data_IF_398809098908
#
_entry.id   IF_398809098908
#
_cell.length_a   1.000
_cell.length_b   1.000
_cell.length_c   1.000
_cell.angle_alpha   90.00
_cell.angle_beta   90.00
_cell.angle_gamma   90.00
#
_symmetry.space_group_name_H-M   'P 1'
#
loop_
_entity.id
_entity.type
_entity.pdbx_description
1 polymer ?
#
# COMPACT_ATOMS: atom_id res chain seq x y z
N UNK A 1 26.92 14.16 -3.49
CA UNK A 1 28.20 13.53 -3.94
C UNK A 1 29.13 14.72 -3.70
N UNK A 2 29.91 15.30 -2.70
CA UNK A 2 30.97 16.10 -2.27
C UNK A 2 32.08 15.81 -2.65
N UNK A 3 32.60 16.22 -3.60
CA UNK A 3 34.06 15.88 -4.24
C UNK A 3 34.88 17.26 -3.75
N UNK A 4 35.71 17.10 -2.69
CA UNK A 4 36.93 18.08 -2.47
C UNK A 4 37.99 17.37 -2.76
N UNK A 5 38.19 18.60 -4.17
CA UNK A 5 39.54 18.39 -4.67
C UNK A 5 40.50 19.36 -4.35
N UNK A 6 41.34 18.45 -3.44
CA UNK A 6 42.97 19.63 -2.79
C UNK A 6 44.27 19.39 -3.88
N UNK A 7 44.55 20.17 -4.43
CA UNK A 7 45.31 20.44 -5.41
C UNK A 7 46.86 20.87 -4.22
N UNK A 8 47.33 19.99 -4.85
CA UNK A 8 48.59 19.45 -4.10
C UNK A 8 49.71 20.40 -4.09
N UNK A 9 49.87 21.01 -3.08
CA UNK A 9 51.70 21.89 -3.09
C UNK A 9 51.56 22.80 -1.92
N UNK A 10 50.72 21.55 -0.48
CA UNK A 10 51.21 22.56 0.73
C UNK A 10 51.85 21.00 1.45
N UNK A 11 52.32 21.34 2.38
CA UNK A 11 53.46 20.46 3.11
C UNK A 11 52.16 19.40 4.12
N UNK A 12 52.87 18.31 4.38
CA UNK A 12 51.76 17.12 4.98
C UNK A 12 50.48 17.65 6.47
N UNK A 13 51.45 18.33 7.08
CA UNK A 13 50.61 18.95 8.49
C UNK A 13 49.36 19.75 8.04
N UNK A 14 49.48 20.22 6.61
CA UNK A 14 48.56 21.43 6.41
C UNK A 14 47.60 21.01 5.76
N UNK A 15 47.75 19.44 5.38
CA UNK A 15 46.66 18.53 4.47
C UNK A 15 45.54 17.98 5.84
N UNK A 16 46.47 17.69 6.60
CA UNK A 16 45.61 16.94 7.71
C UNK A 16 44.66 17.90 8.39
N UNK A 17 44.96 19.23 8.53
CA UNK A 17 44.06 20.64 9.23
C UNK A 17 43.17 20.89 8.38
N UNK A 18 43.28 20.62 6.83
CA UNK A 18 42.14 21.12 6.50
C UNK A 18 41.22 19.86 6.25
N UNK A 19 41.80 18.50 5.81
CA UNK A 19 40.90 17.58 6.31
C UNK A 19 39.95 17.57 7.38
N UNK A 20 40.48 17.74 8.39
CA UNK A 20 39.93 17.86 9.48
C UNK A 20 38.77 19.27 9.95
N UNK A 21 39.13 20.07 9.26
CA UNK A 21 38.44 21.34 9.70
C UNK A 21 36.92 21.11 8.45
N UNK A 22 37.18 20.20 6.94
CA UNK A 22 36.54 19.89 6.21
C UNK A 22 35.62 18.90 6.80
N UNK A 23 35.65 18.08 7.42
CA UNK A 23 34.65 17.02 8.10
C UNK A 23 34.49 18.13 9.22
N UNK A 24 35.19 18.49 10.17
CA UNK A 24 33.91 19.43 11.12
C UNK A 24 32.64 20.10 10.40
N UNK A 25 33.27 20.77 9.23
CA UNK A 25 31.85 21.54 8.40
C UNK A 25 30.93 20.94 8.07
N UNK A 26 31.26 19.29 7.18
CA UNK A 26 30.39 18.68 6.83
C UNK A 26 29.40 18.16 7.92
N UNK A 27 29.98 17.61 9.27
CA UNK A 27 29.35 17.44 10.27
C UNK A 27 28.55 17.97 10.78
N UNK A 28 28.76 19.69 10.92
CA UNK A 28 27.77 20.79 11.08
C UNK A 28 26.83 21.01 10.24
N UNK A 29 26.82 20.75 8.97
CA UNK A 29 26.11 20.89 8.05
C UNK A 29 25.24 19.58 7.60
N UNK A 30 25.46 19.05 8.18
CA UNK A 30 24.54 17.59 8.25
C UNK A 30 23.96 17.33 9.65
N UNK A 31 24.10 17.84 10.57
CA UNK A 31 23.23 18.10 11.80
C UNK A 31 22.76 18.55 11.53
N UNK A 32 22.44 20.06 10.66
CA UNK A 32 21.41 20.94 10.50
C UNK A 32 20.34 20.43 9.17
N UNK A 33 21.04 19.64 8.60
CA UNK A 33 20.05 19.37 7.73
C UNK A 33 19.28 18.26 8.00
N UNK A 34 19.87 17.37 8.83
CA UNK A 34 18.74 16.31 10.08
C UNK A 34 17.92 16.98 10.80
N UNK A 35 18.23 18.32 11.68
CA UNK A 35 17.72 18.92 12.48
C UNK A 35 16.26 19.36 11.55
N UNK A 36 16.42 19.79 10.14
CA UNK A 36 15.48 20.36 9.35
C UNK A 36 14.87 18.91 9.04
N UNK A 37 15.07 17.99 8.72
CA UNK A 37 14.33 17.03 8.25
C UNK A 37 13.20 16.54 9.53
N UNK A 38 13.75 16.41 10.84
CA UNK A 38 12.90 16.17 12.03
C UNK A 38 12.05 17.37 12.15
N UNK A 39 12.04 18.54 12.07
CA UNK A 39 11.48 19.54 11.94
C UNK A 39 10.37 19.84 11.15
N UNK A 40 10.41 19.81 10.16
CA UNK A 40 9.58 20.03 8.74
C UNK A 40 8.78 18.64 8.42
N UNK A 41 9.12 17.89 8.76
CA UNK A 41 8.48 16.02 8.05
C UNK A 41 8.28 16.01 7.04
N UNK A 42 8.64 16.61 5.53
CA UNK A 42 8.17 16.60 4.41
C UNK A 42 8.72 15.26 3.81
N UNK A 43 7.78 14.40 4.02
CA UNK A 43 8.55 12.78 3.59
C UNK A 43 7.79 12.09 3.27
N UNK A 44 7.95 11.83 2.25
CA UNK A 44 7.30 10.95 1.44
C UNK A 44 8.05 9.35 1.03
N UNK A 45 7.11 8.34 0.57
CA UNK A 45 8.04 7.07 0.01
C UNK A 45 7.56 7.02 -1.60
N UNK A 46 8.42 6.97 -1.72
CA UNK A 46 8.54 7.02 -3.75
C UNK A 46 8.45 5.35 -3.93
N UNK A 47 8.09 5.08 -5.46
CA UNK A 47 7.63 3.76 -5.85
C UNK A 47 8.91 3.01 -5.97
N UNK A 48 9.75 3.21 -5.97
CA UNK A 48 11.53 2.84 -5.68
C UNK A 48 11.33 2.32 -4.32
N UNK A 49 10.75 2.68 -3.06
CA UNK A 49 10.95 2.65 -2.07
C UNK A 49 12.02 3.13 -1.42
N UNK A 50 12.24 4.36 -1.85
CA UNK A 50 12.76 5.50 -1.09
C UNK A 50 12.41 6.20 -0.42
N UNK A 51 12.53 6.79 1.01
CA UNK A 51 12.05 7.70 1.75
C UNK A 51 12.57 8.98 0.75
N UNK A 52 12.11 10.28 0.62
CA UNK A 52 12.50 11.47 -0.10
C UNK A 52 12.16 12.42 0.93
N UNK A 53 13.28 13.43 1.09
CA UNK A 53 12.85 14.40 1.52
C UNK A 53 13.26 15.76 0.70
N UNK A 54 12.42 16.44 0.30
CA UNK A 54 13.14 17.81 -0.71
C UNK A 54 12.94 17.37 -2.02
N UNK A 55 12.64 16.21 -2.66
CA UNK A 55 13.59 15.61 -3.91
C UNK A 55 14.35 14.71 -3.91
N UNK A 56 14.85 14.66 -2.52
CA UNK A 56 16.33 13.64 -2.24
C UNK A 56 16.08 12.70 -1.48
N UNK A 57 16.56 11.51 -1.83
CA UNK A 57 16.68 10.07 -1.21
C UNK A 57 17.63 10.13 0.02
N UNK A 58 16.82 9.90 1.30
CA UNK A 58 17.16 10.16 2.35
C UNK A 58 18.04 9.04 2.98
N UNK A 59 16.75 7.75 2.63
CA UNK A 59 16.85 6.56 3.26
C UNK A 59 15.94 5.64 1.83
N UNK A 60 15.90 4.14 2.12
CA UNK A 60 15.58 3.10 1.52
C UNK A 60 14.93 2.06 2.77
N UNK A 61 13.63 1.91 1.84
CA UNK A 61 12.66 0.66 2.81
C UNK A 61 13.59 -0.60 2.58
N UNK A 62 13.54 -1.56 3.30
CA UNK A 62 14.46 -3.04 3.22
C UNK A 62 13.46 -3.84 3.72
N UNK A 63 13.63 -5.54 3.42
CA UNK A 63 12.94 -6.31 3.73
C UNK A 63 13.10 -6.46 5.47
N UNK A 64 12.08 -6.65 6.09
CA UNK A 64 11.72 -7.04 7.30
C UNK A 64 11.48 -8.00 7.71
N UNK A 65 11.12 -8.47 8.89
CA UNK A 65 11.14 -9.80 9.52
C UNK A 65 9.14 -10.34 9.03
N UNK A 66 8.36 -9.17 8.97
CA UNK A 66 6.89 -9.45 7.69
C UNK A 66 6.69 -8.31 6.62
N UNK A 67 5.92 -8.33 6.10
CA UNK A 67 5.96 -7.84 5.06
C UNK A 67 5.11 -5.96 5.67
N UNK A 68 4.92 -5.81 6.80
CA UNK A 68 3.88 -4.73 7.57
C UNK A 68 4.92 -4.15 8.24
N UNK A 69 6.78 -4.92 8.20
CA UNK A 69 7.32 -4.28 9.65
C UNK A 69 8.83 -3.90 8.64
N UNK A 70 8.73 -3.28 7.64
CA UNK A 70 9.97 -3.08 6.45
C UNK A 70 11.06 -2.17 7.81
N UNK A 71 12.47 -2.93 7.41
CA UNK A 71 13.64 -1.40 8.16
C UNK A 71 14.01 -0.59 6.95
N UNK A 72 14.41 0.55 7.78
CA UNK A 72 15.28 1.44 6.89
C UNK A 72 16.56 1.76 6.96
N UNK A 73 16.93 2.04 6.02
CA UNK A 73 18.56 2.19 5.61
C UNK A 73 18.94 3.15 4.79
N UNK A 74 19.82 3.68 5.79
CA UNK A 74 19.64 5.63 5.48
C UNK A 74 21.03 5.72 4.28
N UNK A 75 20.97 6.16 3.56
CA UNK A 75 21.69 6.20 2.60
C UNK A 75 23.16 6.63 2.85
N UNK A 76 23.15 7.85 3.64
CA UNK A 76 24.72 8.54 3.80
C UNK A 76 24.68 7.96 5.42
N UNK A 77 24.92 6.60 5.67
CA UNK A 77 25.20 6.15 6.57
C UNK A 77 26.38 6.26 7.21
N UNK A 78 27.66 6.08 6.50
CA UNK A 78 28.66 5.92 6.66
C UNK A 78 29.35 7.98 6.82
N UNK A 79 28.86 8.57 6.21
CA UNK A 79 29.09 10.11 6.56
C UNK A 79 28.97 10.67 7.73
N UNK A 80 27.39 10.32 8.56
CA UNK A 80 26.91 10.74 9.98
C UNK A 80 27.44 10.24 10.95
N UNK A 81 27.70 10.89 11.58
CA UNK A 81 28.57 10.86 12.88
C UNK A 81 27.39 10.20 13.40
N UNK A 82 27.66 9.54 14.77
CA UNK A 82 26.86 8.28 15.63
C UNK A 82 25.43 8.90 16.01
N UNK A 83 25.68 10.28 16.46
CA UNK A 83 24.84 11.09 17.51
C UNK A 83 23.36 11.42 16.27
N UNK A 84 23.86 12.14 15.21
CA UNK A 84 23.00 12.11 14.45
C UNK A 84 22.27 11.18 13.40
N UNK A 85 23.24 10.13 13.35
CA UNK A 85 22.58 8.88 12.88
C UNK A 85 21.38 8.43 13.68
N UNK A 86 21.63 8.13 14.70
CA UNK A 86 20.69 7.83 15.84
C UNK A 86 19.56 8.81 15.65
N UNK A 87 19.89 10.07 15.99
CA UNK A 87 18.85 10.75 15.75
C UNK A 87 17.73 10.78 14.65
N UNK A 88 18.54 10.40 13.56
CA UNK A 88 17.70 10.05 12.07
C UNK A 88 17.03 9.26 12.43
N UNK A 89 17.71 8.01 12.43
CA UNK A 89 16.96 6.73 12.50
C UNK A 89 15.65 6.62 13.49
N UNK A 90 16.07 7.13 14.62
CA UNK A 90 14.92 7.11 15.77
C UNK A 90 13.52 7.81 15.25
N UNK A 91 13.57 8.97 14.48
CA UNK A 91 12.86 10.23 13.63
C UNK A 91 11.97 9.23 13.06
N UNK A 92 13.04 9.17 11.82
CA UNK A 92 12.26 8.21 10.82
C UNK A 92 11.82 6.83 10.96
N UNK A 93 12.02 5.66 11.70
CA UNK A 93 11.48 4.72 12.39
C UNK A 93 9.85 5.01 12.97
N UNK A 94 10.02 6.48 14.09
CA UNK A 94 8.65 6.73 14.48
C UNK A 94 7.57 7.47 13.26
N UNK A 95 8.26 8.09 12.48
CA UNK A 95 7.74 8.57 11.52
C UNK A 95 6.83 7.30 10.50
N UNK A 96 7.94 6.40 9.60
CA UNK A 96 7.50 5.12 9.52
C UNK A 96 6.56 4.10 9.74
N UNK A 97 6.24 4.22 10.82
CA UNK A 97 5.02 3.60 12.17
C UNK A 97 4.04 4.26 11.79
N UNK A 98 3.86 5.84 11.94
CA UNK A 98 3.16 6.43 11.84
C UNK A 98 2.32 6.73 10.33
N UNK A 99 3.22 6.34 9.35
CA UNK A 99 2.22 6.23 8.06
C UNK A 99 2.25 5.09 7.82
N UNK A 100 2.68 3.72 8.43
CA UNK A 100 2.21 2.12 8.30
C UNK A 100 0.74 2.33 8.91
N UNK A 101 0.92 3.03 10.57
CA UNK A 101 -0.53 3.03 10.78
C UNK A 101 -1.40 4.11 10.32
N UNK A 102 -1.17 4.79 9.48
CA UNK A 102 -2.21 5.81 8.76
C UNK A 102 -2.95 4.82 7.80
N UNK A 103 -2.17 4.60 6.64
CA UNK A 103 -2.59 3.79 5.44
C UNK A 103 -3.14 2.39 5.57
N UNK A 104 -2.63 1.90 6.79
CA UNK A 104 -2.41 0.21 6.63
C UNK A 104 -2.88 -0.25 7.80
N UNK A 105 -3.47 0.63 8.57
CA UNK A 105 -3.65 0.73 9.90
C UNK A 105 -5.31 -0.14 10.47
N UNK A 106 -5.97 -0.18 9.78
CA UNK A 106 -7.41 -1.31 9.72
C UNK A 106 -6.79 -2.57 9.68
N UNK A 107 -5.55 -3.01 8.32
CA UNK A 107 -5.19 -4.43 8.10
C UNK A 107 -4.27 -4.77 9.38
N UNK A 108 -3.48 -3.59 9.95
CA UNK A 108 -3.02 -4.00 11.31
C UNK A 108 -3.33 -4.33 12.65
N UNK A 109 -4.80 -3.95 12.92
CA UNK A 109 -5.63 -3.73 13.66
C UNK A 109 -6.07 -5.40 13.15
N UNK A 110 -6.32 -6.29 12.21
CA UNK A 110 -6.72 -7.74 11.93
C UNK A 110 -5.92 -8.32 13.00
N UNK A 111 -4.32 -8.45 12.95
CA UNK A 111 -3.53 -9.13 13.74
C UNK A 111 -3.51 -9.25 15.28
N UNK A 112 -3.60 -8.49 15.64
CA UNK A 112 -3.91 -8.03 16.73
C UNK A 112 -5.46 -8.10 17.59
N UNK A 113 -6.31 -8.36 17.29
CA UNK A 113 -7.84 -8.99 17.55
C UNK A 113 -7.69 -10.37 18.39
N UNK A 114 -8.00 -10.31 19.69
CA UNK A 114 -8.45 -11.28 20.32
C UNK A 114 -9.78 -11.82 19.88
N UNK A 115 -10.27 -12.89 18.98
CA UNK A 115 -11.50 -13.39 19.15
C UNK A 115 -11.74 -14.79 19.47
N UNK A 116 -12.77 -15.14 20.31
CA UNK A 116 -13.04 -16.49 20.81
C UNK A 116 -13.44 -17.12 20.15
N UNK A 117 -14.58 -16.49 19.30
CA UNK A 117 -14.90 -17.98 18.07
C UNK A 117 -14.10 -17.69 16.66
N UNK A 118 -14.22 -19.30 16.36
CA UNK A 118 -12.93 -19.91 15.55
C UNK A 118 -13.34 -19.48 14.41
N UNK A 119 -14.65 -19.03 13.56
CA UNK A 119 -14.97 -19.00 12.49
C UNK A 119 -14.68 -17.81 11.73
N UNK A 120 -14.84 -16.56 12.97
CA UNK A 120 -14.63 -15.37 12.93
C UNK A 120 -13.06 -15.18 12.29
N UNK A 121 -12.52 -15.87 13.75
CA UNK A 121 -10.90 -15.84 13.62
C UNK A 121 -10.45 -16.20 12.56
N UNK A 122 -10.65 -17.13 11.52
CA UNK A 122 -10.61 -17.66 10.09
C UNK A 122 -10.79 -16.80 9.34
N UNK A 123 -11.73 -15.94 9.40
CA UNK A 123 -11.95 -15.24 8.19
C UNK A 123 -10.66 -13.69 8.82
N UNK A 124 -10.84 -13.52 9.55
CA UNK A 124 -9.71 -12.31 9.32
C UNK A 124 -8.74 -12.78 9.64
N UNK A 125 -8.00 -13.58 9.93
CA UNK A 125 -6.85 -14.62 9.67
C UNK A 125 -6.44 -14.66 8.12
N UNK A 126 -7.59 -15.08 7.06
CA UNK A 126 -7.47 -14.97 5.61
C UNK A 126 -7.81 -13.31 5.12
N UNK A 127 -8.17 -12.32 5.79
CA UNK A 127 -8.12 -11.19 5.21
C UNK A 127 -6.60 -10.15 5.34
N UNK A 128 -6.27 -11.19 7.11
CA UNK A 128 -4.77 -10.40 6.62
C UNK A 128 -4.09 -10.77 5.72
N UNK A 129 -3.71 -12.33 5.66
CA UNK A 129 -2.77 -12.82 4.43
C UNK A 129 -3.12 -12.65 3.54
N UNK A 130 -4.06 -12.20 2.92
CA UNK A 130 -4.75 -11.78 1.70
C UNK A 130 -4.82 -10.31 1.34
N UNK A 131 -3.99 -9.76 2.33
CA UNK A 131 -3.62 -7.85 2.39
C UNK A 131 -5.21 -7.62 2.05
N UNK A 132 -6.39 -7.88 3.34
CA UNK A 132 -7.63 -7.16 3.10
C UNK A 132 -8.75 -7.34 1.96
N UNK A 133 -8.34 -8.39 1.38
CA UNK A 133 -9.45 -8.49 0.26
C UNK A 133 -9.51 -10.21 0.29
N UNK A 134 -10.39 -10.59 0.21
CA UNK A 134 -10.95 -12.21 0.27
C UNK A 134 -12.18 -12.19 -0.77
N UNK A 135 -12.09 -13.31 -1.65
CA UNK A 135 -13.45 -13.63 -2.67
C UNK A 135 -13.99 -14.58 -1.72
N UNK A 136 -15.64 -14.15 -2.02
CA UNK A 136 -16.51 -14.61 -1.05
C UNK A 136 -16.84 -15.71 -1.18
N UNK A 137 -16.65 -16.55 -2.38
CA UNK A 137 -16.82 -17.49 -2.58
C UNK A 137 -15.35 -18.79 -1.69
N UNK A 138 -14.47 -18.03 -1.88
CA UNK A 138 -13.33 -19.03 -0.54
C UNK A 138 -13.65 -19.16 0.60
N UNK A 139 -14.66 -18.25 1.02
CA UNK A 139 -14.73 -18.17 2.92
C UNK A 139 -16.46 -18.22 2.93
N UNK A 140 -17.31 -19.02 2.15
CA UNK A 140 -18.34 -18.50 1.64
C UNK A 140 -19.28 -19.20 3.56
N UNK A 141 -18.50 -20.68 3.71
CA UNK A 141 -18.72 -21.77 4.34
C UNK A 141 -18.75 -20.97 5.59
N UNK A 142 -17.34 -20.47 5.75
CA UNK A 142 -16.87 -19.66 7.21
C UNK A 142 -17.72 -18.65 7.48
N UNK A 143 -17.95 -17.36 6.63
CA UNK A 143 -19.02 -16.79 6.89
C UNK A 143 -20.42 -17.31 6.98
N UNK A 144 -21.36 -18.04 6.63
CA UNK A 144 -22.26 -18.81 6.75
C UNK A 144 -22.82 -19.64 8.66
N UNK A 145 -20.93 -19.73 9.17
CA UNK A 145 -20.66 -20.21 10.47
C UNK A 145 -20.94 -19.00 11.56
N UNK A 146 -20.62 -17.83 10.82
CA UNK A 146 -20.33 -17.10 11.79
C UNK A 146 -21.62 -16.42 12.13
N UNK A 147 -22.48 -16.20 13.35
CA UNK A 147 -23.50 -15.75 14.27
C UNK A 147 -23.39 -14.74 13.39
N UNK A 148 -25.08 -14.12 13.34
CA UNK A 148 -25.09 -12.52 12.82
C UNK A 148 -24.80 -11.51 14.01
N UNK A 149 -24.88 -11.69 15.51
CA UNK A 149 -24.51 -11.24 16.15
C UNK A 149 -22.82 -10.73 16.24
N UNK A 150 -22.23 -11.76 15.34
CA UNK A 150 -20.53 -11.62 15.52
C UNK A 150 -20.69 -11.23 14.51
N UNK A 151 -21.40 -11.21 13.75
CA UNK A 151 -20.89 -10.39 11.84
C UNK A 151 -20.76 -8.61 11.60
N UNK A 152 -21.67 -8.50 13.04
CA UNK A 152 -22.01 -7.09 13.11
C UNK A 152 -20.14 -6.71 13.68
N UNK A 153 -19.72 -7.04 14.45
CA UNK A 153 -18.33 -6.95 15.45
C UNK A 153 -17.57 -6.65 13.84
N UNK A 154 -17.54 -7.60 12.52
CA UNK A 154 -16.87 -7.23 11.50
C UNK A 154 -16.68 -6.08 10.60
N UNK A 155 -18.32 -5.20 11.01
CA UNK A 155 -18.27 -4.04 10.77
C UNK A 155 -17.54 -3.10 11.72
N UNK A 156 -17.64 -3.10 12.73
CA UNK A 156 -16.94 -2.60 13.64
C UNK A 156 -15.31 -2.40 13.35
N UNK A 157 -14.86 -3.64 12.70
CA UNK A 157 -13.33 -3.83 12.53
C UNK A 157 -13.21 -2.81 11.04
N UNK A 158 -14.04 -1.88 10.62
CA UNK A 158 -14.09 -1.87 9.36
C UNK A 158 -14.11 -3.14 8.08
N UNK A 159 -14.80 -3.96 8.31
CA UNK A 159 -15.02 -5.34 7.47
C UNK A 159 -16.09 -4.70 6.60
N UNK A 160 -16.13 -5.11 5.18
CA UNK A 160 -17.39 -4.90 4.58
C UNK A 160 -17.71 -6.77 4.00
N UNK A 161 -18.44 -7.27 4.00
CA UNK A 161 -19.27 -8.41 3.36
C UNK A 161 -20.05 -8.03 2.25
N UNK A 162 -19.38 -8.24 0.87
CA UNK A 162 -20.17 -8.00 -0.12
C UNK A 162 -20.45 -9.30 -0.73
N UNK A 163 -21.21 -9.48 -2.21
CA UNK A 163 -21.35 -10.43 -2.53
C UNK A 163 -20.19 -11.15 -3.04
N UNK A 164 -19.47 -10.43 -4.13
CA UNK A 164 -18.65 -10.67 -4.32
C UNK A 164 -16.82 -11.47 -3.97
N UNK A 165 -17.14 -10.09 -2.46
CA UNK A 165 -15.72 -10.36 -1.70
C UNK A 165 -15.94 -9.56 -0.47
N UNK A 166 -15.20 -10.05 0.29
CA UNK A 166 -15.16 -9.47 1.69
C UNK A 166 -13.32 -8.81 2.07
N UNK A 167 -13.53 -7.37 2.17
CA UNK A 167 -12.97 -6.51 1.98
C UNK A 167 -12.58 -5.22 3.23
N UNK A 168 -11.58 -5.06 3.35
CA UNK A 168 -11.58 -3.48 4.15
C UNK A 168 -11.05 -2.88 3.21
N UNK A 169 -12.13 -1.91 3.31
CA UNK A 169 -12.35 -0.76 2.16
C UNK A 169 -11.38 0.65 1.80
N UNK A 170 -10.03 1.02 3.26
CA UNK A 170 -9.45 1.56 3.36
C UNK A 170 -8.19 1.34 2.38
N UNK A 171 -8.18 -0.43 2.43
CA UNK A 171 -7.04 -1.17 1.25
C UNK A 171 -6.96 -0.77 -0.06
N UNK A 172 -8.47 -0.41 -0.80
CA UNK A 172 -8.90 0.02 -1.88
C UNK A 172 -8.15 1.07 -2.11
N UNK A 173 -7.80 2.27 -0.81
CA UNK A 173 -7.70 3.46 -1.52
C UNK A 173 -6.32 3.48 -2.26
N UNK A 174 -6.00 5.05 -3.13
CA UNK A 174 -4.90 4.80 -3.94
C UNK A 174 -3.43 4.34 -3.14
N UNK A 175 -3.55 5.56 -2.36
CA UNK A 175 -2.10 5.29 -1.16
C UNK A 175 -1.73 3.98 -1.13
N UNK A 176 -2.66 3.64 -0.29
CA UNK A 176 -2.71 2.29 1.09
C UNK A 176 -2.03 1.53 -0.33
N UNK A 177 -3.25 0.90 -1.67
CA UNK A 177 -2.31 0.18 -2.76
C UNK A 177 -1.39 0.15 -3.08
N UNK A 178 -0.35 1.53 -3.23
CA UNK A 178 0.32 1.76 -3.90
C UNK A 178 1.47 0.92 -2.47
N UNK A 179 1.21 1.83 -1.70
CA UNK A 179 2.47 1.47 -0.42
C UNK A 179 2.34 -0.01 -0.07
N UNK A 180 1.01 -0.26 0.16
CA UNK A 180 0.71 -2.02 0.77
C UNK A 180 1.87 -3.06 -0.42
N UNK A 181 1.41 -2.69 -2.13
CA UNK A 181 2.43 -3.36 -2.93
C UNK A 181 3.47 -3.43 -2.82
N UNK A 182 4.28 -2.11 -2.69
CA UNK A 182 5.13 -1.62 -2.45
C UNK A 182 6.63 -2.49 -1.33
N UNK A 183 5.49 -2.73 -0.47
CA UNK A 183 6.19 -3.41 0.85
C UNK A 183 5.81 -5.06 0.28
N UNK A 184 4.90 -5.45 -0.17
CA UNK A 184 4.57 -6.74 -0.59
C UNK A 184 5.96 -6.94 -1.32
N UNK A 185 6.24 -6.11 -2.29
CA UNK A 185 7.79 -6.43 -3.30
C UNK A 185 8.82 -6.68 -2.72
N UNK A 186 9.47 -5.38 -1.76
CA UNK A 186 10.12 -5.41 -0.97
C UNK A 186 10.34 -6.89 -0.08
N UNK A 187 9.09 -7.65 0.38
CA UNK A 187 9.60 -8.38 1.24
C UNK A 187 9.22 -9.61 0.69
N UNK A 188 9.13 -9.74 -0.71
CA UNK A 188 9.00 -10.82 -1.80
C UNK A 188 10.19 -11.05 -2.79
N UNK A 189 11.33 -9.82 -2.47
CA UNK A 189 12.80 -9.80 -3.75
C UNK A 189 11.45 -9.52 -4.94
N UNK A 190 10.43 -8.69 -5.41
CA UNK A 190 10.04 -8.58 -6.59
C UNK A 190 10.40 -7.75 -7.14
N UNK A 191 10.62 -7.83 -8.74
CA UNK A 191 11.41 -6.76 -9.33
C UNK A 191 9.53 -5.95 -9.71
N UNK A 192 10.11 -4.90 -9.79
CA UNK A 192 8.72 -3.31 -10.67
C UNK A 192 7.87 -4.59 -11.89
N UNK A 193 7.70 -5.11 -12.07
CA UNK A 193 7.08 -5.52 -13.39
C UNK A 193 5.89 -5.16 -14.25
N UNK A 194 4.76 -5.39 -13.27
CA UNK A 194 3.92 -4.67 -13.58
C UNK A 194 3.14 -3.64 -12.92
N UNK A 195 3.07 -2.47 -13.53
CA UNK A 195 2.60 -1.43 -12.93
C UNK A 195 1.22 -1.05 -12.63
N UNK A 196 1.53 -0.74 -11.17
CA UNK A 196 -0.23 -0.18 -10.66
C UNK A 196 -1.19 0.94 -11.58
N UNK A 197 -2.38 0.32 -11.19
CA UNK A 197 -3.48 1.36 -12.04
C UNK A 197 -3.42 2.37 -11.22
N UNK A 198 -3.95 3.60 -12.47
CA UNK A 198 -3.80 4.62 -12.24
C UNK A 198 -4.99 5.04 -11.32
N UNK A 199 -4.47 5.97 -10.01
CA UNK A 199 -5.99 6.04 -9.33
C UNK A 199 -7.54 6.99 -10.35
N UNK A 200 -8.38 6.66 -9.49
CA UNK A 200 -10.10 7.08 -10.25
C UNK A 200 -10.24 5.93 -11.29
N UNK A 201 -9.45 5.00 -12.42
CA UNK A 201 -10.15 4.04 -12.72
C UNK A 201 -10.53 2.68 -12.40
N UNK A 202 -12.05 2.67 -12.55
CA UNK A 202 -12.66 1.80 -11.82
C UNK A 202 -12.81 0.55 -12.98
N UNK A 203 -12.29 0.35 -14.02
CA UNK A 203 -12.74 -0.61 -15.10
C UNK A 203 -11.06 -0.71 -15.90
N UNK A 204 -10.88 -1.76 -16.07
CA UNK A 204 -9.75 -2.32 -17.07
C UNK A 204 -9.86 -3.18 -18.41
N UNK A 205 -9.76 -3.35 -19.02
CA UNK A 205 -9.43 -4.30 -20.54
C UNK A 205 -8.13 -5.10 -20.62
N UNK A 206 -7.97 -5.75 -20.72
CA UNK A 206 -6.79 -6.26 -21.33
C UNK A 206 -6.29 -7.92 -21.14
N UNK A 207 -6.36 -8.89 -22.41
CA UNK A 207 -6.04 -10.14 -22.16
C UNK A 207 -4.86 -11.10 -21.46
N UNK A 208 -3.60 -9.74 -21.59
CA UNK A 208 -2.24 -10.32 -21.02
C UNK A 208 -2.04 -9.64 -19.48
N UNK A 209 -3.23 -9.26 -18.89
CA UNK A 209 -3.08 -8.56 -17.47
C UNK A 209 -2.73 -9.53 -16.30
N UNK A 210 -1.80 -9.54 -15.53
CA UNK A 210 -1.55 -10.01 -14.32
C UNK A 210 -2.99 -10.24 -13.40
N UNK A 211 -3.76 -11.12 -13.40
CA UNK A 211 -4.75 -11.22 -12.71
C UNK A 211 -4.57 -11.48 -11.32
N UNK A 212 -3.51 -12.00 -10.62
CA UNK A 212 -3.08 -12.20 -9.49
C UNK A 212 -2.41 -10.92 -8.72
N UNK A 213 -1.88 -10.22 -9.97
CA UNK A 213 -1.79 -8.71 -9.34
C UNK A 213 -2.30 -7.93 -9.76
N UNK A 214 -3.62 -7.70 -10.38
CA UNK A 214 -4.90 -6.87 -10.38
C UNK A 214 -5.12 -6.83 -9.26
N UNK A 215 -5.92 -8.57 -8.74
CA UNK A 215 -6.56 -8.48 -7.74
C UNK A 215 -5.64 -8.02 -6.40
N UNK A 216 -4.79 -7.84 -6.48
CA UNK A 216 -4.00 -7.20 -4.78
C UNK A 216 -3.95 -5.60 -5.36
N UNK A 217 -4.15 -5.54 -6.13
CA UNK A 217 -4.59 -4.14 -6.58
C UNK A 217 -6.09 -3.48 -6.46
N UNK A 218 -6.79 -4.64 -5.73
CA UNK A 218 -8.10 -4.33 -5.80
C UNK A 218 -9.23 -4.55 -6.42
N UNK A 219 -9.20 -5.10 -7.99
CA UNK A 219 -9.52 -5.64 -9.17
C UNK A 219 -10.01 -6.66 -9.25
N UNK A 220 -11.34 -6.90 -9.68
CA UNK A 220 -11.84 -8.41 -9.90
C UNK A 220 -11.70 -8.76 -11.53
N UNK A 221 -11.41 -10.04 -11.93
CA UNK A 221 -11.18 -9.99 -12.94
C UNK A 221 -12.55 -11.00 -13.83
N UNK A 222 -12.89 -10.54 -14.45
CA UNK A 222 -13.99 -11.25 -15.29
C UNK A 222 -13.53 -11.11 -16.62
N UNK A 223 -12.76 -12.41 -17.25
CA UNK A 223 -12.42 -12.79 -18.53
C UNK A 223 -11.34 -11.54 -18.81
N UNK A 224 -11.74 -11.36 -19.85
CA UNK A 224 -10.56 -9.56 -20.44
C UNK A 224 -10.56 -8.37 -19.75
N UNK A 225 -11.93 -8.21 -18.80
CA UNK A 225 -11.92 -7.37 -18.36
C UNK A 225 -11.59 -7.48 -16.35
N UNK A 226 -11.70 -6.16 -15.37
CA UNK A 226 -11.57 -6.15 -14.53
C UNK A 226 -12.00 -4.95 -14.00
N UNK A 227 -12.69 -5.17 -12.96
CA UNK A 227 -13.35 -4.19 -12.31
C UNK A 227 -12.92 -3.82 -11.01
N UNK A 228 -13.02 -2.66 -10.32
CA UNK A 228 -12.43 -2.49 -8.86
C UNK A 228 -13.86 -2.57 -7.92
N UNK A 229 -13.09 -3.74 -7.37
CA UNK A 229 -13.72 -4.33 -5.98
C UNK A 229 -15.11 -3.66 -5.56
N UNK A 230 -14.87 -2.27 -5.04
CA UNK A 230 -15.94 -1.71 -4.01
C UNK A 230 -16.63 -0.92 -5.19
N UNK A 231 -16.32 -1.20 -6.45
CA UNK A 231 -17.29 -0.51 -7.55
C UNK A 231 -18.54 -1.29 -7.78
N UNK A 232 -17.45 -2.45 -8.11
CA UNK A 232 -18.00 -3.74 -8.25
C UNK A 232 -19.48 -4.25 -7.56
N UNK A 233 -19.47 -3.95 -6.03
CA UNK A 233 -20.29 -4.30 -4.72
C UNK A 233 -20.80 -3.05 -5.35
N UNK A 234 -21.10 -2.31 -5.44
CA UNK A 234 -21.72 -1.11 -5.97
C UNK A 234 -22.66 -1.20 -6.81
N UNK A 235 -21.90 -1.51 -8.49
CA UNK A 235 -23.02 -2.15 -9.10
C UNK A 235 -23.34 -3.01 -9.14
N UNK A 236 -23.26 -4.44 -8.37
CA UNK A 236 -24.33 -5.39 -7.64
C UNK A 236 -25.69 -4.70 -6.91
N UNK A 237 -25.20 -3.74 -6.05
CA UNK A 237 -26.52 -3.31 -5.26
C UNK A 237 -27.68 -2.11 -6.24
N UNK A 238 -26.74 -1.97 -7.13
CA UNK A 238 -27.79 -1.07 -8.38
C UNK A 238 -28.65 -2.14 -9.02
N UNK A 239 -27.68 -3.55 -9.58
CA UNK A 239 -28.10 -4.32 -10.19
C UNK A 239 -29.78 -4.43 -9.31
N UNK A 240 -29.73 -4.88 -8.15
CA UNK A 240 -30.29 -5.82 -6.98
C UNK A 240 -31.66 -4.51 -7.41
N UNK A 241 -31.45 -3.36 -6.59
CA UNK A 241 -32.32 -2.25 -6.36
C UNK A 241 -33.08 -2.20 -7.52
N UNK A 242 -32.51 -2.27 -9.20
CA UNK A 242 -33.51 -2.60 -10.01
C UNK A 242 -34.25 -3.85 -10.73
N UNK A 243 -33.66 -5.00 -9.96
CA UNK A 243 -34.55 -5.99 -10.08
C UNK A 243 -35.97 -6.14 -9.78
N UNK A 244 -36.74 -6.42 -10.57
CA UNK A 244 -38.18 -6.95 -11.06
C UNK A 244 -38.70 -8.16 -11.39
N UNK A 245 -38.78 -9.19 -10.98
CA UNK A 245 -39.36 -10.43 -11.85
C UNK A 245 -38.03 -11.29 -11.83
N UNK A 246 -36.77 -11.28 -11.22
CA UNK A 246 -35.49 -11.26 -11.92
C UNK A 246 -35.20 -11.03 -13.52
N UNK A 247 -35.45 -9.98 -13.66
CA UNK A 247 -35.08 -8.78 -14.42
C UNK A 247 -34.98 -7.54 -14.24
N UNK A 248 -33.87 -7.12 -15.07
CA UNK A 248 -33.33 -5.23 -14.56
C UNK A 248 -33.06 -4.80 -16.25
N UNK A 249 -32.99 -3.68 -16.22
CA UNK A 249 -32.91 -2.93 -17.07
C UNK A 249 -32.20 -2.16 -16.64
N UNK A 250 -30.88 -2.09 -17.74
CA UNK A 250 -29.51 -1.71 -17.84
C UNK A 250 -29.74 -0.03 -17.81
N UNK A 251 -29.16 0.72 -17.07
CA UNK A 251 -29.34 2.23 -17.24
C UNK A 251 -28.05 3.28 -17.32
N UNK A 252 -27.92 4.06 -17.31
CA UNK A 252 -26.81 5.22 -17.66
C UNK A 252 -25.84 5.42 -16.51
N UNK A 253 -26.35 5.07 -15.34
CA UNK A 253 -25.54 5.18 -14.36
C UNK A 253 -25.01 4.14 -14.17
N UNK A 254 -25.37 2.74 -14.40
CA UNK A 254 -24.87 1.54 -14.56
C UNK A 254 -23.57 1.63 -15.27
N UNK A 255 -23.32 2.05 -16.12
CA UNK A 255 -22.35 2.22 -17.22
C UNK A 255 -21.41 3.30 -16.64
N UNK A 256 -21.73 4.49 -16.06
CA UNK A 256 -20.90 5.59 -15.84
C UNK A 256 -20.43 5.49 -14.11
N UNK A 257 -20.82 4.46 -13.67
CA UNK A 257 -20.10 3.85 -12.14
C UNK A 257 -19.07 3.10 -13.04
N UNK A 258 -18.50 2.71 -13.79
CA UNK A 258 -17.70 1.62 -14.30
C UNK A 258 -16.50 2.27 -14.88
N UNK A 259 -17.07 3.19 -16.06
CA UNK A 259 -16.51 4.20 -16.73
C UNK A 259 -15.76 3.60 -17.92
N UNK A 260 -17.01 2.76 -18.59
CA UNK A 260 -16.69 2.15 -20.03
C UNK A 260 -18.26 1.76 -20.85
N UNK A 261 -17.44 1.43 -22.14
CA UNK A 261 -18.10 1.86 -23.21
C UNK A 261 -19.65 0.62 -23.03
N UNK A 262 -20.95 0.58 -23.99
CA UNK A 262 -21.65 0.35 -23.69
C UNK A 262 -21.94 -1.20 -24.29
N UNK A 263 -20.60 -1.17 -25.15
CA UNK A 263 -20.46 -2.44 -25.66
C UNK A 263 -19.80 -3.55 -24.50
N UNK A 264 -18.47 -3.04 -24.09
CA UNK A 264 -18.14 -3.51 -22.94
C UNK A 264 -19.17 -3.78 -21.92
N UNK A 265 -19.45 -2.96 -21.51
CA UNK A 265 -20.52 -3.40 -19.69
C UNK A 265 -21.66 -4.47 -20.58
N UNK A 266 -22.04 -4.80 -21.24
CA UNK A 266 -22.95 -5.88 -21.70
C UNK A 266 -22.65 -7.17 -21.89
N UNK A 267 -21.17 -7.10 -22.38
CA UNK A 267 -20.14 -8.33 -22.63
C UNK A 267 -19.62 -8.42 -20.64
N UNK A 268 -19.34 -7.65 -20.14
CA UNK A 268 -19.15 -7.76 -18.76
C UNK A 268 -20.59 -8.24 -17.97
N UNK A 269 -21.85 -8.07 -18.46
CA UNK A 269 -22.67 -8.75 -17.96
C UNK A 269 -23.05 -9.85 -17.91
N UNK A 270 -22.36 -10.38 -19.32
CA UNK A 270 -22.85 -11.45 -19.83
C UNK A 270 -21.73 -12.39 -19.02
N UNK A 271 -20.28 -11.68 -19.02
CA UNK A 271 -19.50 -13.07 -18.25
C UNK A 271 -19.98 -13.18 -16.49
N UNK A 272 -20.54 -12.12 -16.05
CA UNK A 272 -21.39 -12.53 -15.04
C UNK A 272 -22.52 -13.12 -15.16
N UNK A 273 -22.97 -13.69 -15.78
CA UNK A 273 -23.93 -13.92 -15.58
C UNK A 273 -25.24 -13.61 -15.19
N UNK A 274 -25.45 -12.42 -16.13
CA UNK A 274 -26.70 -11.82 -16.10
C UNK A 274 -27.17 -11.65 -17.30
#
# INVERSE_FOLDING_TARGET
>A
KFLIEVTSKTLDTDIKSIKKAARKGIEKELLKRVNEIISKAEIEVDINNKIIWKSNPIAVLRKGNNYLNPYISIIADDVLNGESKIKLNTFLNKWLTNYINELLGDLIKLSKYQINNQYLRGLIFQLYEKNGVVKRNEVDKIVKSIPLNERKKLWGMGIKIGRYHIYLPKMLKPKAVEFRINLWRIFNNLSIKNKIPKSGLNFLTGKTLDKNFLLLCGFENFNEFFVRIDILEKLFLKILNNTKDKKFKINSEMMNLLGCSKENFYKLMAYMNY
#
